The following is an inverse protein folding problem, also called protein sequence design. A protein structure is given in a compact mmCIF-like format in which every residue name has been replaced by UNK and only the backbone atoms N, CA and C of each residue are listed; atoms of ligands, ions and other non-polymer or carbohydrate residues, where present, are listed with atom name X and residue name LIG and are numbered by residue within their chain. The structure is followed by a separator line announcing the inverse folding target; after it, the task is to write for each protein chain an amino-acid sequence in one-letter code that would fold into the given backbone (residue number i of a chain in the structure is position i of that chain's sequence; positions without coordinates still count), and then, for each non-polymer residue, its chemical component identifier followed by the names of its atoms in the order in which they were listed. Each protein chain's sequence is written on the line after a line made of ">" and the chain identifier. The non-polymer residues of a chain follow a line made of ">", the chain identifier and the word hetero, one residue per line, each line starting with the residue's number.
data_IF_080926616907
#
_entry.id   IF_080926616907
#
_cell.length_a   1.000
_cell.length_b   1.000
_cell.length_c   1.000
_cell.angle_alpha   90.00
_cell.angle_beta   90.00
_cell.angle_gamma   90.00
#
_symmetry.space_group_name_H-M   'P 1'
#
loop_
_entity.id
_entity.type
_entity.pdbx_description
1 polymer ?
#
# COMPACT_ATOMS: atom_id res chain seq x y z
N UNK A 1 0.01 -6.37 -30.84
CA UNK A 1 -0.97 -6.06 -29.66
C UNK A 1 -2.35 -5.73 -30.37
N UNK A 2 -2.86 -5.69 -31.91
CA UNK A 2 -4.17 -5.98 -32.11
C UNK A 2 -4.39 -7.28 -32.69
N UNK A 3 -3.09 -8.12 -33.46
CA UNK A 3 -3.34 -9.87 -33.34
C UNK A 3 -3.91 -9.97 -32.54
N UNK A 4 -2.98 -9.84 -31.24
CA UNK A 4 -3.38 -10.67 -29.56
C UNK A 4 -4.71 -10.61 -29.14
N UNK A 5 -5.16 -8.87 -29.50
CA UNK A 5 -6.83 -8.46 -29.10
C UNK A 5 -7.58 -9.17 -29.64
N UNK A 6 -7.49 -9.41 -31.24
CA UNK A 6 -8.22 -9.75 -31.95
C UNK A 6 -8.70 -11.52 -32.04
N UNK A 7 -7.50 -12.16 -31.69
CA UNK A 7 -7.42 -13.75 -31.11
C UNK A 7 -8.29 -13.73 -29.62
N UNK A 8 -8.12 -12.94 -28.57
CA UNK A 8 -8.75 -12.64 -27.62
C UNK A 8 -10.47 -12.52 -27.89
N UNK A 9 -10.73 -11.64 -29.20
CA UNK A 9 -12.40 -11.51 -29.40
C UNK A 9 -12.79 -13.04 -29.97
N UNK A 10 -11.68 -13.65 -30.97
CA UNK A 10 -12.44 -14.83 -31.21
C UNK A 10 -12.37 -15.78 -30.27
N UNK A 11 -12.01 -15.74 -29.81
CA UNK A 11 -12.18 -16.73 -28.43
C UNK A 11 -13.56 -16.23 -27.45
N UNK A 12 -13.78 -15.01 -27.57
CA UNK A 12 -14.95 -14.98 -26.43
C UNK A 12 -16.49 -14.85 -27.83
N UNK A 13 -15.96 -15.01 -29.03
CA UNK A 13 -17.01 -14.87 -29.82
C UNK A 13 -18.15 -16.36 -29.46
N UNK A 14 -18.12 -17.06 -29.50
CA UNK A 14 -19.33 -18.17 -29.27
C UNK A 14 -20.45 -18.04 -27.93
N UNK A 15 -20.25 -17.81 -27.35
CA UNK A 15 -20.76 -16.82 -25.96
C UNK A 15 -20.62 -15.75 -25.40
N UNK A 16 -19.76 -14.80 -25.24
CA UNK A 16 -19.57 -13.70 -24.70
C UNK A 16 -20.41 -12.29 -25.63
N UNK A 17 -20.44 -12.52 -26.87
CA UNK A 17 -20.81 -11.72 -27.98
C UNK A 17 -22.35 -11.69 -27.81
N UNK A 18 -23.18 -12.40 -27.70
CA UNK A 18 -24.02 -12.17 -27.97
C UNK A 18 -24.99 -11.38 -26.88
N UNK A 19 -25.73 -10.30 -27.27
CA UNK A 19 -26.55 -9.46 -26.48
C UNK A 19 -26.04 -8.47 -25.87
N UNK A 20 -24.62 -8.49 -26.07
CA UNK A 20 -23.43 -7.37 -25.74
C UNK A 20 -23.22 -6.05 -26.87
N UNK A 21 -22.89 -5.23 -26.66
CA UNK A 21 -22.12 -4.27 -27.38
C UNK A 21 -20.96 -4.39 -27.51
N UNK A 22 -20.49 -4.79 -29.59
CA UNK A 22 -19.94 -5.20 -29.88
C UNK A 22 -17.95 -4.66 -29.73
N UNK A 23 -18.60 -3.29 -29.50
CA UNK A 23 -17.45 -1.99 -28.88
C UNK A 23 -16.99 -2.47 -27.63
N UNK A 24 -18.11 -2.54 -26.91
CA UNK A 24 -17.39 -2.59 -24.93
C UNK A 24 -16.42 -4.09 -25.33
N UNK A 25 -16.95 -4.99 -25.76
CA UNK A 25 -16.47 -6.46 -25.95
C UNK A 25 -14.80 -6.24 -26.66
N UNK A 26 -14.87 -5.67 -27.69
CA UNK A 26 -13.99 -5.22 -28.71
C UNK A 26 -12.28 -4.24 -27.88
N UNK A 27 -13.14 -3.28 -26.90
CA UNK A 27 -12.27 -2.83 -26.05
C UNK A 27 -11.76 -3.61 -25.13
N UNK A 28 -12.48 -4.30 -24.70
CA UNK A 28 -12.22 -5.12 -23.26
C UNK A 28 -11.00 -6.14 -23.61
N UNK A 29 -11.31 -6.56 -25.10
CA UNK A 29 -9.87 -7.54 -25.38
C UNK A 29 -8.66 -6.70 -25.73
N UNK A 30 -8.56 -5.83 -25.99
CA UNK A 30 -7.99 -4.95 -26.67
C UNK A 30 -7.27 -4.21 -25.11
N UNK A 31 -7.80 -3.85 -24.38
CA UNK A 31 -6.88 -3.37 -22.67
C UNK A 31 -6.70 -4.82 -22.17
N UNK A 32 -6.72 -6.46 -22.46
CA UNK A 32 -6.30 -7.49 -22.26
C UNK A 32 -4.86 -7.71 -22.82
N UNK A 33 -5.00 -6.97 -24.00
CA UNK A 33 -3.64 -7.20 -24.82
C UNK A 33 -2.26 -5.99 -24.03
N UNK A 34 -3.10 -4.84 -23.70
CA UNK A 34 -2.09 -3.69 -23.79
C UNK A 34 -1.57 -4.21 -22.52
N UNK A 35 -1.86 -4.79 -21.50
CA UNK A 35 -1.77 -5.59 -19.80
C UNK A 35 -1.24 -6.24 -20.19
N UNK A 36 -0.71 -7.46 -21.34
CA UNK A 36 -0.24 -8.56 -21.62
C UNK A 36 1.20 -7.59 -22.31
N UNK A 37 1.22 -6.87 -22.64
CA UNK A 37 2.62 -6.16 -23.55
C UNK A 37 2.78 -5.04 -22.80
N UNK A 38 2.65 -4.85 -21.33
CA UNK A 38 2.73 -3.73 -20.37
C UNK A 38 3.10 -2.28 -20.89
N UNK A 39 2.19 -2.35 -21.81
CA UNK A 39 2.06 -0.77 -22.47
C UNK A 39 1.09 0.16 -21.10
N UNK A 40 1.36 1.46 -21.57
CA UNK A 40 0.70 2.93 -20.44
C UNK A 40 -0.57 2.62 -21.13
N UNK A 41 -1.80 1.99 -21.03
CA UNK A 41 -3.13 2.25 -21.21
C UNK A 41 -3.86 1.64 -19.92
N UNK A 42 -4.42 2.44 -19.81
CA UNK A 42 -5.55 2.63 -18.39
C UNK A 42 -6.92 2.04 -18.93
N UNK A 43 -7.74 1.43 -18.18
CA UNK A 43 -8.88 1.46 -18.64
C UNK A 43 -10.22 2.33 -18.98
N UNK A 44 -9.71 3.77 -17.74
CA UNK A 44 -10.36 4.57 -18.82
C UNK A 44 -9.86 5.70 -19.53
N UNK A 45 -8.88 5.33 -20.45
CA UNK A 45 -8.67 6.15 -21.72
C UNK A 45 -9.28 5.55 -22.63
N UNK A 46 -9.77 4.14 -22.90
CA UNK A 46 -11.12 3.20 -23.78
C UNK A 46 -12.31 3.80 -23.31
N UNK A 47 -12.53 4.29 -21.97
CA UNK A 47 -13.72 4.25 -21.75
C UNK A 47 -13.75 6.08 -22.11
N UNK A 48 -12.99 7.01 -21.83
CA UNK A 48 -13.26 8.43 -22.38
C UNK A 48 -13.23 8.27 -23.88
N UNK A 49 -12.48 7.55 -24.70
CA UNK A 49 -12.81 7.51 -26.18
C UNK A 49 -14.26 7.00 -26.73
N UNK A 50 -14.79 5.95 -26.08
CA UNK A 50 -15.75 5.25 -26.11
C UNK A 50 -17.26 6.33 -25.52
N UNK A 51 -16.91 6.80 -24.67
CA UNK A 51 -18.13 8.17 -24.19
C UNK A 51 -19.13 7.31 -23.36
N UNK A 52 -18.32 5.98 -22.69
CA UNK A 52 -19.04 5.16 -21.70
C UNK A 52 -18.64 5.43 -19.98
N UNK A 53 -19.23 5.15 -19.42
CA UNK A 53 -19.20 5.12 -18.03
C UNK A 53 -17.49 3.80 -17.95
N UNK A 54 -16.95 3.75 -17.07
CA UNK A 54 -15.62 3.15 -16.61
C UNK A 54 -16.22 2.02 -16.34
N UNK A 55 -17.24 2.13 -15.14
CA UNK A 55 -17.93 0.84 -14.25
C UNK A 55 -18.61 0.07 -15.22
N UNK A 56 -18.84 0.59 -16.51
CA UNK A 56 -19.88 -0.43 -17.46
C UNK A 56 -18.61 -1.01 -18.28
N UNK A 57 -17.56 -0.52 -18.04
CA UNK A 57 -16.77 -1.27 -19.70
C UNK A 57 -15.84 -2.20 -18.35
N UNK A 58 -15.32 -1.72 -17.04
CA UNK A 58 -15.11 -2.94 -16.29
C UNK A 58 -16.04 -3.85 -15.76
N UNK A 59 -16.70 -4.13 -15.91
CA UNK A 59 -18.24 -4.96 -15.68
C UNK A 59 -18.06 -6.06 -16.80
N UNK A 60 -18.00 -5.07 -18.43
CA UNK A 60 -17.73 -6.44 -18.93
C UNK A 60 -16.50 -6.35 -19.21
N UNK A 61 -15.34 -5.87 -18.80
CA UNK A 61 -14.11 -6.57 -18.85
C UNK A 61 -14.32 -7.82 -17.85
N UNK A 62 -14.30 -7.45 -16.95
CA UNK A 62 -14.48 -8.75 -15.20
C UNK A 62 -15.05 -9.87 -16.26
N UNK A 63 -16.45 -9.64 -16.39
CA UNK A 63 -17.24 -10.87 -16.83
C UNK A 63 -16.46 -11.70 -18.42
N UNK A 64 -15.67 -10.92 -18.62
CA UNK A 64 -14.64 -11.41 -20.47
C UNK A 64 -13.72 -12.27 -19.60
N UNK A 65 -12.67 -11.50 -18.64
CA UNK A 65 -11.80 -12.21 -17.85
C UNK A 65 -12.47 -13.64 -17.07
N UNK A 66 -13.81 -13.68 -16.43
CA UNK A 66 -14.27 -14.75 -15.83
C UNK A 66 -14.16 -15.59 -17.26
N UNK A 67 -15.49 -15.44 -18.04
CA UNK A 67 -15.13 -16.55 -19.69
C UNK A 67 -14.17 -16.68 -20.08
N UNK A 68 -13.40 -16.19 -20.06
CA UNK A 68 -11.68 -16.78 -20.66
C UNK A 68 -11.01 -17.51 -19.55
N UNK A 69 -11.43 -17.72 -18.60
CA UNK A 69 -10.89 -18.23 -16.94
C UNK A 69 -9.84 -17.44 -17.26
N UNK A 70 -9.54 -16.50 -17.24
CA UNK A 70 -8.75 -15.17 -17.01
C UNK A 70 -8.27 -15.31 -15.45
N UNK A 71 -9.40 -15.27 -14.33
CA UNK A 71 -8.69 -15.05 -13.48
C UNK A 71 -7.87 -15.01 -12.35
N UNK A 72 -7.05 -16.54 -12.42
CA UNK A 72 -6.04 -16.90 -11.84
C UNK A 72 -4.83 -16.13 -12.55
N UNK A 73 -5.08 -15.73 -14.26
CA UNK A 73 -3.91 -15.36 -14.80
C UNK A 73 -2.42 -14.42 -14.83
N UNK A 74 -1.76 -14.40 -14.61
CA UNK A 74 -0.82 -13.34 -14.33
C UNK A 74 -1.35 -11.84 -14.54
N UNK A 75 -2.06 -12.37 -15.91
CA UNK A 75 -2.04 -10.98 -16.58
C UNK A 75 -3.44 -9.80 -15.68
N UNK A 76 -4.24 -10.22 -14.98
CA UNK A 76 -5.30 -9.93 -14.21
C UNK A 76 -4.86 -9.70 -13.23
N UNK A 77 -4.44 -10.85 -12.00
CA UNK A 77 -3.49 -10.80 -11.13
C UNK A 77 -2.32 -9.43 -10.83
N UNK A 78 -1.69 -9.81 -12.08
CA UNK A 78 -0.27 -8.39 -11.32
C UNK A 78 -0.99 -7.43 -11.38
N UNK A 79 -0.23 -6.61 -10.43
CA UNK A 79 -0.60 -4.98 -9.74
C UNK A 79 -0.32 -4.44 -11.19
N UNK A 80 -1.27 -3.43 -11.91
CA UNK A 80 -0.02 -2.49 -12.77
C UNK A 80 0.67 -1.70 -12.08
N UNK A 81 1.67 -1.51 -12.50
CA UNK A 81 2.84 -0.73 -12.02
C UNK A 81 2.88 0.48 -12.74
N UNK A 82 2.42 1.57 -11.66
CA UNK A 82 2.39 3.11 -11.62
C UNK A 82 3.48 3.37 -12.57
N UNK A 83 4.62 3.06 -12.83
CA UNK A 83 6.02 3.91 -13.56
C UNK A 83 5.90 3.84 -14.82
N UNK A 84 5.11 3.09 -15.17
CA UNK A 84 5.05 2.74 -16.58
C UNK A 84 3.59 4.13 -17.22
N UNK A 85 2.92 4.51 -16.20
CA UNK A 85 3.02 5.34 -16.76
C UNK A 85 2.78 6.91 -16.91
N UNK A 86 3.99 7.03 -16.01
CA UNK A 86 4.86 8.69 -15.62
C UNK A 86 5.09 9.49 -16.43
N UNK A 87 5.90 8.73 -17.57
CA UNK A 87 6.52 9.44 -19.38
C UNK A 87 5.44 10.00 -19.71
N UNK A 88 4.31 9.13 -20.11
CA UNK A 88 2.96 9.57 -20.55
C UNK A 88 2.30 11.13 -19.58
N UNK A 89 2.00 10.73 -18.53
CA UNK A 89 1.33 11.87 -17.95
C UNK A 89 2.37 12.65 -17.84
N UNK A 90 3.92 12.61 -17.69
CA UNK A 90 4.60 13.69 -17.71
C UNK A 90 4.32 14.92 -18.90
N UNK A 91 4.47 13.78 -19.99
CA UNK A 91 4.53 15.01 -21.31
C UNK A 91 3.28 15.24 -21.73
N UNK A 92 2.11 14.81 -20.97
CA UNK A 92 0.51 15.36 -21.01
C UNK A 92 0.82 16.61 -20.00
N UNK A 93 1.18 16.83 -19.12
CA UNK A 93 1.39 18.01 -18.16
C UNK A 93 2.15 19.05 -17.98
N UNK A 94 3.37 18.49 -18.88
CA UNK A 94 4.21 19.76 -19.55
C UNK A 94 4.13 20.04 -21.12
N UNK A 95 3.43 19.31 -21.86
CA UNK A 95 3.14 19.54 -23.13
C UNK A 95 4.89 19.61 -23.94
N UNK A 96 5.96 19.01 -23.31
CA UNK A 96 7.38 18.42 -23.28
C UNK A 96 7.81 17.41 -22.60
N UNK A 97 8.09 16.73 -23.59
CA UNK A 97 9.43 15.62 -23.36
C UNK A 97 10.86 16.72 -22.25
N UNK A 98 10.31 16.11 -20.56
CA UNK A 98 11.64 16.62 -19.99
C UNK A 98 11.84 15.27 -18.92
N UNK A 99 12.54 14.51 -19.21
CA UNK A 99 13.36 13.45 -18.69
C UNK A 99 13.57 13.39 -17.18
N UNK A 100 13.97 14.72 -16.55
CA UNK A 100 14.40 15.36 -15.10
C UNK A 100 13.37 14.90 -14.43
N UNK A 101 12.03 15.93 -14.73
CA UNK A 101 10.75 15.43 -13.98
C UNK A 101 10.20 13.86 -14.02
N UNK A 102 10.23 13.29 -15.13
CA UNK A 102 10.40 12.00 -15.17
C UNK A 102 10.87 11.17 -14.58
N UNK A 103 12.16 11.53 -14.61
CA UNK A 103 12.83 10.44 -13.29
C UNK A 103 12.95 10.56 -12.32
N UNK A 104 12.85 12.04 -11.28
CA UNK A 104 12.67 12.22 -10.30
C UNK A 104 11.22 11.60 -9.86
N UNK A 105 9.95 11.82 -10.86
CA UNK A 105 8.88 11.26 -10.28
C UNK A 105 8.83 9.81 -10.35
N UNK A 106 9.83 9.00 -10.65
CA UNK A 106 9.91 7.44 -11.05
C UNK A 106 10.63 7.07 -9.82
N UNK A 107 11.66 7.67 -9.17
CA UNK A 107 12.59 7.93 -7.86
C UNK A 107 11.25 7.83 -6.67
N UNK A 108 10.40 8.61 -6.69
CA UNK A 108 9.30 8.39 -6.12
C UNK A 108 8.49 7.68 -5.98
N UNK A 109 7.92 7.23 -7.19
CA UNK A 109 7.21 6.01 -7.34
C UNK A 109 8.09 4.64 -6.92
N UNK A 110 9.20 4.49 -7.29
CA UNK A 110 9.81 3.63 -6.32
C UNK A 110 9.97 3.66 -4.79
N UNK A 111 10.07 4.45 -4.23
CA UNK A 111 9.73 4.81 -2.81
C UNK A 111 8.60 4.34 -2.33
N UNK A 112 7.15 4.88 -2.91
CA UNK A 112 6.25 5.00 -2.53
C UNK A 112 5.36 2.90 -2.61
N UNK A 113 6.28 2.35 -3.53
CA UNK A 113 6.11 1.44 -3.31
C UNK A 113 6.85 0.46 -2.21
N UNK A 114 7.89 1.02 -2.09
CA UNK A 114 8.77 0.46 -1.18
C UNK A 114 8.15 0.63 0.13
N UNK A 115 7.22 1.76 0.39
CA UNK A 115 6.54 2.07 1.49
C UNK A 115 5.13 1.47 1.38
N UNK A 116 4.38 0.63 0.71
CA UNK A 116 3.48 -0.50 0.70
C UNK A 116 1.79 0.10 0.30
N UNK A 117 2.43 1.93 -0.19
CA UNK A 117 1.12 2.37 -0.71
C UNK A 117 0.57 2.39 -2.33
N UNK A 118 1.25 1.03 -2.91
CA UNK A 118 0.71 1.05 -4.03
C UNK A 118 -0.44 -0.47 -3.41
N UNK A 119 -0.80 -0.96 -2.72
CA UNK A 119 -1.31 -2.02 -2.40
C UNK A 119 -2.93 -1.81 -2.40
N UNK A 120 -3.27 -2.39 -3.20
CA UNK A 120 -5.41 -2.16 -2.61
C UNK A 120 -5.70 -0.78 -3.38
N UNK A 121 -4.65 -0.19 -4.07
CA UNK A 121 -5.09 1.08 -4.60
C UNK A 121 -5.01 1.25 -6.23
N UNK A 122 -5.93 2.34 -6.50
CA UNK A 122 -5.53 2.88 -8.53
C UNK A 122 -4.07 3.46 -8.30
N UNK A 123 -3.22 2.96 -9.02
CA UNK A 123 -2.10 3.58 -9.69
C UNK A 123 -1.69 4.97 -10.33
N UNK A 124 -3.06 5.80 -10.82
CA UNK A 124 -3.29 6.89 -11.16
C UNK A 124 -2.86 7.92 -10.11
N UNK A 125 -3.49 7.59 -9.06
CA UNK A 125 -3.31 8.55 -7.77
C UNK A 125 -2.35 8.55 -7.41
N UNK A 126 -1.33 7.29 -7.49
CA UNK A 126 0.41 7.67 -7.36
C UNK A 126 0.69 7.79 -7.99
N UNK A 127 0.50 8.46 -9.41
CA UNK A 127 1.19 8.78 -10.22
C UNK A 127 0.90 10.05 -10.22
N UNK A 128 -0.35 10.78 -10.10
CA UNK A 128 -0.34 11.74 -9.84
C UNK A 128 0.51 12.46 -8.77
N UNK A 129 0.12 11.56 -7.51
CA UNK A 129 1.44 12.40 -6.40
C UNK A 129 2.99 13.15 -6.60
N UNK A 130 3.18 11.41 -7.37
CA UNK A 130 4.75 11.77 -7.88
C UNK A 130 4.81 12.45 -8.89
N UNK A 131 4.03 12.80 -9.40
CA UNK A 131 4.34 13.91 -10.96
C UNK A 131 4.25 15.49 -10.04
N UNK A 132 3.58 15.79 -9.30
CA UNK A 132 3.28 16.88 -8.33
C UNK A 132 4.38 17.07 -7.59
N UNK A 133 4.80 16.28 -6.85
CA UNK A 133 6.25 16.30 -5.77
C UNK A 133 7.09 16.76 -7.16
N UNK A 134 7.44 15.92 -7.82
CA UNK A 134 8.84 16.09 -9.16
C UNK A 134 8.37 17.26 -10.23
N UNK A 135 7.25 17.66 -10.09
CA UNK A 135 7.03 19.05 -10.51
C UNK A 135 7.35 20.19 -10.00
N UNK A 136 7.38 20.19 -8.27
CA UNK A 136 7.29 21.26 -7.63
C UNK A 136 8.97 21.59 -7.65
N UNK A 137 9.60 20.14 -7.46
CA UNK A 137 11.20 20.09 -7.27
C UNK A 137 11.86 20.58 -8.29
N UNK A 138 11.32 20.50 -9.94
CA UNK A 138 12.00 21.33 -10.91
C UNK A 138 11.59 22.58 -11.00
N UNK A 139 10.64 23.16 -10.03
CA UNK A 139 10.10 25.23 -10.12
C UNK A 139 8.94 24.56 -10.92
N UNK A 140 8.43 23.81 -11.26
CA UNK A 140 6.96 23.77 -12.16
C UNK A 140 5.60 23.81 -11.26
N UNK A 141 5.44 25.72 -11.51
CA UNK A 141 3.73 25.40 -10.23
C UNK A 141 2.70 24.84 -11.06
N UNK A 142 2.04 23.78 -10.60
CA UNK A 142 0.68 23.35 -11.39
C UNK A 142 -0.31 23.03 -9.64
N UNK A 143 -1.36 23.49 -10.08
CA UNK A 143 -2.40 23.23 -9.39
C UNK A 143 -2.59 21.55 -8.81
N UNK A 144 -3.20 21.45 -7.71
CA UNK A 144 -3.56 19.96 -7.56
C UNK A 144 -4.61 19.65 -8.63
N UNK A 145 -5.76 20.66 -9.35
CA UNK A 145 -6.53 20.35 -10.37
C UNK A 145 -6.02 19.69 -11.25
N UNK A 146 -5.02 20.37 -11.82
CA UNK A 146 -4.06 20.38 -13.66
C UNK A 146 -3.81 19.13 -13.07
N UNK A 147 -2.81 18.38 -12.21
CA UNK A 147 -2.90 17.32 -12.05
C UNK A 147 -3.90 16.14 -12.04
N UNK A 148 -4.96 16.41 -11.35
CA UNK A 148 -6.21 15.72 -11.24
C UNK A 148 -6.22 15.29 -12.48
N UNK A 149 -6.69 16.24 -13.45
CA UNK A 149 -7.25 16.44 -14.61
C UNK A 149 -6.26 15.34 -15.39
N UNK A 150 -4.86 15.14 -15.53
CA UNK A 150 -4.47 14.69 -16.60
C UNK A 150 -4.28 13.38 -16.54
N UNK A 151 -4.17 12.62 -14.88
CA UNK A 151 -4.39 11.40 -14.21
C UNK A 151 -5.14 10.69 -13.60
N UNK A 152 -6.41 11.17 -14.23
CA UNK A 152 -7.93 11.23 -14.58
C UNK A 152 -8.41 10.61 -12.77
N UNK A 153 -8.35 11.68 -11.84
CA UNK A 153 -8.54 11.18 -10.57
C UNK A 153 -9.08 12.46 -9.83
N UNK A 154 -9.67 12.21 -8.53
CA UNK A 154 -10.36 13.74 -7.77
C UNK A 154 -9.49 13.76 -7.00
N UNK A 155 -9.07 15.24 -6.56
CA UNK A 155 -8.06 16.29 -6.14
C UNK A 155 -7.84 15.38 -4.57
N UNK A 156 -9.07 15.78 -4.24
CA UNK A 156 -9.04 14.43 -2.77
C UNK A 156 -8.64 13.15 -2.61
N UNK A 157 -8.35 12.62 -3.49
CA UNK A 157 -7.63 11.48 -3.98
C UNK A 157 -6.09 11.24 -3.56
N UNK A 158 -5.73 12.80 -5.05
CA UNK A 158 -4.30 13.54 -4.97
C UNK A 158 -3.94 13.38 -3.84
N UNK A 159 -4.41 14.22 -2.72
CA UNK A 159 -4.21 15.19 -1.44
C UNK A 159 -3.91 13.66 -0.10
N UNK A 160 -4.95 12.94 -0.62
CA UNK A 160 -4.88 11.54 0.68
C UNK A 160 -3.60 10.97 0.20
N UNK A 161 -3.09 10.59 -0.84
CA UNK A 161 -1.62 10.36 -1.48
C UNK A 161 -0.15 11.22 -0.94
N UNK A 162 -0.54 12.11 -1.07
CA UNK A 162 0.25 13.25 -0.66
C UNK A 162 0.57 13.26 0.59
N UNK A 163 -0.74 13.22 1.70
CA UNK A 163 -0.56 13.01 3.36
C UNK A 163 0.28 12.14 3.47
N UNK A 164 -0.28 10.60 2.93
CA UNK A 164 0.33 9.87 3.01
C UNK A 164 1.64 9.43 3.04
N UNK A 165 2.28 10.23 1.69
CA UNK A 165 4.18 9.98 1.54
C UNK A 165 4.55 11.23 2.51
N UNK A 166 3.77 12.17 2.64
CA UNK A 166 4.19 12.71 3.91
C UNK A 166 4.83 12.42 5.51
N UNK A 167 4.07 11.12 5.50
CA UNK A 167 4.01 10.63 6.95
C UNK A 167 4.94 9.32 6.59
N UNK A 168 5.41 8.78 5.13
CA UNK A 168 6.88 8.21 5.40
C UNK A 168 7.93 8.78 5.37
N UNK A 169 8.63 8.11 6.04
CA UNK A 169 10.37 8.51 6.68
C UNK A 169 11.16 8.83 5.00
N UNK A 170 10.95 8.57 3.93
CA UNK A 170 11.21 8.80 2.58
C UNK A 170 10.37 10.49 2.26
N UNK A 171 9.23 10.34 2.78
CA UNK A 171 8.27 11.75 2.38
C UNK A 171 8.96 13.24 4.21
N UNK A 172 9.75 12.67 4.83
CA UNK A 172 10.27 13.60 6.20
C UNK A 172 11.80 14.40 5.39
N UNK A 173 12.30 13.90 4.15
CA UNK A 173 14.18 14.04 4.08
C UNK A 173 13.71 15.41 2.97
N UNK A 174 14.83 16.56 2.74
CA UNK A 174 14.62 17.05 1.77
C UNK A 174 14.62 16.34 0.49
N UNK A 175 14.35 17.30 -0.48
CA UNK A 175 14.28 16.41 -1.84
C UNK A 175 15.71 16.26 -2.28
N UNK A 176 16.69 16.85 -1.55
CA UNK A 176 18.33 16.81 -2.31
C UNK A 176 18.45 15.39 -1.49
N UNK A 177 18.32 14.94 -0.43
CA UNK A 177 18.55 13.74 0.61
C UNK A 177 18.14 12.67 -0.01
N UNK A 178 16.67 12.75 -0.28
CA UNK A 178 16.05 12.06 -1.11
C UNK A 178 16.74 11.66 -2.69
N UNK A 179 16.83 12.26 -2.94
CA UNK A 179 17.36 12.08 -4.23
C UNK A 179 18.62 11.12 -4.04
N UNK A 180 19.67 11.71 -3.23
CA UNK A 180 21.07 10.96 -2.65
C UNK A 180 20.59 9.94 -2.66
N UNK A 181 19.65 9.39 -1.61
CA UNK A 181 19.67 8.38 -0.81
C UNK A 181 18.77 7.30 -1.89
N UNK A 182 18.42 7.78 -2.83
CA UNK A 182 17.65 6.92 -3.70
C UNK A 182 18.96 6.37 -4.79
N UNK A 183 20.15 6.99 -4.92
CA UNK A 183 20.78 6.57 -5.99
C UNK A 183 21.84 5.89 -4.70
N UNK A 184 21.94 5.91 -3.78
CA UNK A 184 22.42 4.92 -2.64
C UNK A 184 22.20 3.56 -2.76
N UNK A 185 20.94 3.86 -2.56
CA UNK A 185 19.97 2.15 -2.76
C UNK A 185 19.91 1.53 -4.43
N UNK A 186 20.83 1.19 -4.89
CA UNK A 186 20.82 -0.19 -6.07
C UNK A 186 19.47 -1.34 -5.34
N UNK A 187 18.35 -0.99 -6.47
CA UNK A 187 17.14 -1.42 -6.35
C UNK A 187 18.32 -3.29 -6.17
N UNK A 188 17.43 -3.82 -4.92
CA UNK A 188 18.29 -4.70 -4.54
C UNK A 188 17.78 -6.12 -5.22
N UNK A 189 18.08 -6.34 -5.97
CA UNK A 189 17.52 -7.73 -6.88
C UNK A 189 17.29 -8.58 -5.77
N UNK A 190 15.96 -8.78 -5.70
CA UNK A 190 15.74 -9.44 -4.24
C UNK A 190 15.72 -10.96 -5.48
N UNK A 191 17.15 -11.44 -5.10
CA UNK A 191 17.74 -12.86 -5.26
C UNK A 191 18.27 -13.49 -4.72
N UNK A 192 17.91 -13.26 -3.07
CA UNK A 192 18.93 -13.87 -2.26
C UNK A 192 18.90 -15.32 -2.72
N UNK A 193 19.78 -15.83 -3.37
CA UNK A 193 20.19 -17.19 -3.55
C UNK A 193 19.65 -17.54 -1.85
N UNK A 194 18.61 -18.41 -1.55
CA UNK A 194 18.28 -19.42 -0.46
C UNK A 194 19.32 -19.99 0.15
N UNK A 195 20.16 -19.54 1.12
CA UNK A 195 20.68 -20.31 2.23
C UNK A 195 22.03 -19.58 2.37
N UNK A 196 22.43 -18.48 1.60
CA UNK A 196 23.81 -17.66 2.30
C UNK A 196 23.41 -16.89 3.56
N UNK A 197 24.30 -17.13 4.78
CA UNK A 197 24.25 -15.82 5.56
C UNK A 197 25.45 -14.73 5.43
N UNK A 198 25.00 -13.04 5.49
CA UNK A 198 25.64 -12.35 5.41
C UNK A 198 26.52 -11.93 7.03
N UNK A 199 26.23 -12.86 7.98
CA UNK A 199 26.68 -12.51 9.23
C UNK A 199 28.47 -12.79 9.02
N UNK A 200 29.30 -12.71 9.98
CA UNK A 200 30.66 -13.17 9.88
C UNK A 200 30.91 -14.50 10.12
N UNK A 201 29.45 -14.70 10.80
CA UNK A 201 30.16 -16.65 10.82
C UNK A 201 29.18 -17.29 9.51
N UNK A 202 29.79 -16.25 8.59
CA UNK A 202 29.70 -17.23 6.90
C UNK A 202 30.82 -18.35 6.63
N UNK A 203 31.83 -18.35 6.97
CA UNK A 203 33.22 -18.64 6.77
C UNK A 203 33.09 -19.57 7.83
N UNK A 204 32.28 -20.07 8.73
CA UNK A 204 32.19 -20.78 9.85
C UNK A 204 30.65 -22.29 9.04
N UNK A 205 30.75 -21.92 8.15
CA UNK A 205 29.79 -23.11 7.99
C UNK A 205 28.27 -22.58 8.91
N UNK A 206 28.03 -21.60 9.15
CA UNK A 206 26.11 -21.45 9.70
C UNK A 206 25.60 -21.29 8.68
N UNK A 207 24.35 -22.13 9.03
CA UNK A 207 23.09 -22.07 8.05
C UNK A 207 22.28 -21.04 8.18
N UNK A 208 21.41 -20.43 7.54
CA UNK A 208 20.61 -19.23 7.18
C UNK A 208 19.75 -19.67 8.19
N UNK A 209 19.34 -19.15 9.01
CA UNK A 209 18.30 -18.64 10.34
C UNK A 209 16.77 -17.67 9.64
N UNK A 210 17.31 -16.36 9.00
CA UNK A 210 16.38 -15.95 9.28
C UNK A 210 17.40 -13.98 8.49
N UNK A 211 16.60 -13.52 7.76
CA UNK A 211 17.40 -11.96 7.17
C UNK A 211 18.73 -12.14 7.14
N UNK A 212 18.98 -13.12 6.60
CA UNK A 212 20.35 -13.12 5.83
C UNK A 212 21.79 -13.42 7.12
N UNK A 213 21.09 -13.69 8.57
CA UNK A 213 21.88 -13.74 9.58
C UNK A 213 21.46 -15.63 10.04
N UNK A 214 22.82 -15.83 10.62
CA UNK A 214 22.64 -17.26 11.40
C UNK A 214 21.81 -16.66 12.98
N UNK A 215 21.48 -17.82 13.36
CA UNK A 215 20.37 -18.00 14.62
C UNK A 215 21.42 -16.93 15.96
N UNK A 216 22.64 -17.16 16.38
CA UNK A 216 23.06 -16.64 17.32
C UNK A 216 23.27 -15.30 17.17
N UNK A 217 23.20 -14.74 15.96
CA UNK A 217 23.16 -13.34 14.83
C UNK A 217 22.12 -12.58 15.03
N UNK A 218 21.11 -13.45 14.48
CA UNK A 218 19.40 -12.94 14.54
C UNK A 218 19.12 -12.60 16.29
N UNK A 219 19.54 -13.92 16.78
CA UNK A 219 18.86 -13.43 18.60
C UNK A 219 19.44 -12.00 18.59
N UNK A 220 21.11 -12.31 18.76
CA UNK A 220 22.14 -11.22 19.19
C UNK A 220 21.20 -9.26 18.92
N UNK A 221 20.60 -9.78 17.39
CA UNK A 221 20.30 -8.32 16.69
C UNK A 221 19.02 -8.24 17.38
N UNK A 222 17.79 -8.97 17.86
CA UNK A 222 16.92 -9.25 18.38
C UNK A 222 16.59 -8.68 19.51
N UNK A 223 17.55 -8.57 20.15
CA UNK A 223 17.73 -8.26 21.83
C UNK A 223 18.24 -6.84 21.36
N UNK A 224 19.45 -6.51 21.01
CA UNK A 224 20.43 -5.04 20.59
C UNK A 224 19.32 -4.12 19.84
N UNK A 225 17.98 -4.99 19.03
CA UNK A 225 17.34 -3.70 18.42
C UNK A 225 15.74 -3.62 18.91
N UNK A 226 15.68 -4.45 19.63
CA UNK A 226 13.79 -4.69 19.80
C UNK A 226 13.43 -5.56 18.60
N UNK A 227 14.04 -6.32 17.88
CA UNK A 227 13.20 -6.93 16.91
C UNK A 227 12.84 -6.02 15.16
N UNK A 228 12.56 -6.68 14.54
CA UNK A 228 11.88 -5.83 13.17
C UNK A 228 10.62 -5.39 12.86
N UNK A 229 9.95 -5.59 14.77
CA UNK A 229 8.77 -4.60 14.32
C UNK A 229 7.89 -3.43 14.15
N UNK A 230 8.17 -3.34 13.04
CA UNK A 230 7.84 -1.60 13.31
C UNK A 230 8.10 -0.94 11.37
N UNK A 231 8.71 -2.04 10.73
CA UNK A 231 9.53 -1.55 9.46
C UNK A 231 9.02 -1.84 8.15
N UNK A 232 8.66 -3.13 8.19
CA UNK A 232 8.14 -3.36 6.93
C UNK A 232 6.08 -3.39 6.34
N UNK A 233 5.62 -3.20 7.29
CA UNK A 233 4.31 -3.26 7.05
C UNK A 233 3.07 -2.15 6.47
N UNK A 234 2.49 -2.59 5.80
CA UNK A 234 1.51 -1.29 5.15
C UNK A 234 1.12 -0.78 6.14
N UNK A 235 0.74 0.82 5.70
CA UNK A 235 -0.32 1.82 6.56
C UNK A 235 -1.12 1.40 7.01
N UNK A 236 -1.89 0.58 6.28
CA UNK A 236 -3.56 -0.31 6.58
C UNK A 236 -2.96 -1.23 8.48
N UNK A 237 -1.46 -1.85 8.24
CA UNK A 237 -1.26 -2.91 9.38
C UNK A 237 -0.86 -2.21 10.20
N UNK A 238 0.20 -1.02 10.05
CA UNK A 238 0.50 -0.20 11.17
C UNK A 238 -0.16 0.67 11.94
N UNK A 239 -1.75 1.14 11.12
CA UNK A 239 -2.90 1.63 11.99
C UNK A 239 -3.59 0.44 12.73
N UNK A 240 -3.66 -0.43 12.24
CA UNK A 240 -4.79 -1.85 13.17
C UNK A 240 -3.82 -2.24 13.81
N UNK A 241 -2.61 -2.49 13.94
CA UNK A 241 -1.39 -2.61 15.28
C UNK A 241 -1.63 -1.57 16.18
N UNK A 242 -1.32 -0.01 15.88
CA UNK A 242 -1.74 1.33 16.85
C UNK A 242 -3.47 0.95 17.55
N UNK A 243 -3.97 0.83 16.38
CA UNK A 243 -5.83 0.71 17.30
C UNK A 243 -5.81 -0.40 18.10
N UNK A 244 -4.95 -1.63 18.23
CA UNK A 244 -4.68 -2.93 18.84
C UNK A 244 -3.66 -2.16 20.07
N UNK A 245 -2.52 -1.73 19.82
CA UNK A 245 -1.99 -1.35 21.30
C UNK A 245 -2.76 -0.14 21.53
N UNK A 246 -3.64 0.66 21.39
CA UNK A 246 -4.39 1.97 22.39
C UNK A 246 -5.28 1.06 22.80
N UNK A 247 -6.16 0.47 21.62
CA UNK A 247 -7.12 -0.73 22.67
C UNK A 247 -6.67 -1.81 23.79
N UNK A 248 -5.51 -2.24 24.12
CA UNK A 248 -4.97 -3.37 24.88
C UNK A 248 -4.49 -2.11 25.81
N UNK A 249 -4.12 -1.07 25.71
CA UNK A 249 -3.37 0.09 26.62
C UNK A 249 -4.60 0.31 27.29
N UNK A 250 -5.80 0.67 26.86
CA UNK A 250 -6.64 1.22 27.57
C UNK A 250 -7.39 0.07 28.11
N UNK A 251 -7.67 -1.08 28.05
CA UNK A 251 -7.93 -2.08 28.89
C UNK A 251 -7.13 -2.51 29.65
N UNK A 252 -5.93 -2.44 29.75
CA UNK A 252 -4.94 -2.49 31.10
C UNK A 252 -5.56 -0.81 31.91
N UNK A 253 -5.41 -0.03 31.57
CA UNK A 253 -6.03 1.40 32.18
C UNK A 253 -6.95 0.67 32.95
N UNK A 254 -8.18 0.41 32.42
CA UNK A 254 -9.59 0.10 32.94
C UNK A 254 -9.43 -1.02 33.51
N UNK A 255 -8.42 -2.06 33.49
CA UNK A 255 -8.25 -2.70 34.65
C UNK A 255 -7.29 -2.70 35.84
N UNK A 256 -6.85 -1.37 36.07
CA UNK A 256 -5.91 -0.73 36.83
C UNK A 256 -6.73 0.00 37.99
N UNK A 257 -8.11 0.38 37.16
CA UNK A 257 -8.86 1.58 37.89
C UNK A 257 -9.58 0.26 38.43
N UNK A 258 -10.19 -0.57 38.04
CA UNK A 258 -11.25 -1.66 38.07
C UNK A 258 -10.87 -2.37 39.52
N UNK A 259 -9.10 -2.51 39.66
CA UNK A 259 -8.18 -3.17 41.16
C UNK A 259 -8.07 -2.21 41.80
N UNK A 260 -8.23 -0.65 41.78
CA UNK A 260 -8.08 0.01 42.54
C UNK A 260 -9.41 0.44 43.31
N UNK A 261 -10.30 -0.22 42.76
CA UNK A 261 -12.20 0.32 43.19
C UNK A 261 -12.41 -1.30 44.08
N UNK A 262 -11.94 -2.04 43.75
CA UNK A 262 -11.47 -3.40 44.76
C UNK A 262 -11.33 -3.23 45.92
N UNK A 263 -10.11 -2.68 45.75
CA UNK A 263 -8.97 -2.29 46.73
C UNK A 263 -10.01 -1.12 47.83
N UNK A 264 -10.03 -0.29 47.13
CA UNK A 264 -11.32 0.65 48.47
C UNK A 264 -12.81 0.03 48.32
N UNK A 265 -12.78 -1.11 48.30
CA UNK A 265 -13.88 -1.98 48.67
C UNK A 265 -13.23 -2.31 50.07
N UNK A 266 -12.55 -3.17 49.83
CA UNK A 266 -12.18 -3.84 50.85
C UNK A 266 -11.60 -3.60 52.32
N UNK A 267 -11.15 -1.99 52.02
CA UNK A 267 -11.03 -1.31 53.71
C UNK A 267 -12.47 -1.01 54.22
N UNK A 268 -13.43 -1.06 53.66
CA UNK A 268 -14.67 -0.74 54.35
C UNK A 268 -15.68 -2.11 54.88
N UNK A 269 -14.94 -3.38 54.21
CA UNK A 269 -15.83 -4.43 55.43
C UNK A 269 -14.75 -4.82 56.42
N UNK A 270 -13.86 -4.86 56.48
CA UNK A 270 -12.71 -4.99 58.07
C UNK A 270 -13.28 -3.96 58.79
N UNK A 271 -14.03 -2.91 58.88
CA UNK A 271 -14.24 -1.94 60.08
C UNK A 271 -15.85 -2.43 60.69
N UNK A 272 -16.45 -3.05 60.16
CA UNK A 272 -17.86 -3.44 60.48
C UNK A 272 -17.82 -4.74 61.64
N UNK A 273 -16.74 -5.70 62.01
CA UNK A 273 -16.66 -6.80 62.67
C UNK A 273 -16.04 -6.82 64.16
N UNK A 274 -16.77 -5.85 64.49
CA UNK A 274 -16.37 -6.39 66.59
C UNK A 274 -17.26 -5.73 67.28
N UNK A 275 -17.91 -6.97 67.90
CA UNK A 275 -18.89 -6.50 68.69
C UNK A 275 -18.72 -6.68 70.59
N UNK A 276 -19.03 -5.14 71.09
CA UNK A 276 -18.15 -4.87 72.15
C UNK A 276 -19.92 -5.08 73.23
N UNK A 277 -19.37 -5.66 74.12
CA UNK A 277 -19.80 -6.01 75.30
C UNK A 277 -20.96 -4.91 75.96
N UNK A 278 -21.44 -4.69 76.00
CA UNK A 278 -22.50 -3.78 77.22
C UNK A 278 -23.52 -4.51 78.39
N UNK A 279 -22.91 -4.59 79.24
CA UNK A 279 -24.09 -5.24 80.48
C UNK A 279 -24.93 -4.36 80.95
N UNK A 280 -25.99 -5.24 81.06
CA UNK A 280 -27.75 -4.64 81.80
C UNK A 280 -27.28 -4.95 83.41
N UNK A 281 -27.60 -3.80 84.27
CA UNK A 281 -27.93 -4.26 85.46
C UNK A 281 -29.57 -4.17 86.13
N UNK A 282 -29.38 -5.19 86.66
CA UNK A 282 -30.81 -5.24 87.74
C UNK A 282 -31.51 -4.59 88.55
N UNK A 283 -32.65 -3.83 88.48
CA UNK A 283 -33.64 -4.66 89.30
C UNK A 283 -34.62 -3.91 89.44
N UNK A 284 -35.98 -4.67 89.59
CA UNK A 284 -36.17 -5.14 91.16
C UNK A 284 -37.30 -6.16 90.34
#
# INVERSE_FOLDING_TARGET
>A
IICTAHNFYKLALDNFTRGRRTTHVAASCLYIACRRSEKPYLLIDFSDYLHISVYVLGAVFLQLCQVLLLGEHPIVQKLVDPSLFIHRFAERLLGKRDNAVSDTALRIVASMKRDWMQTGRKPSGLCGAALYIAALSHGYMYTKADIAAVVHVCEATLFKRLIEFENTDSGSLTIEDFLAKADEEPVSKCLAKSGEVLCEHKDKGAEHFSHGLCEECYDNFTELSGGLEGGADPPAFQRAEKQRLDAAKRAKEAAVDEAICELHNSDFEDNIMSPGKVTVPEHT
#
